data_IF_577099319408
#
_entry.id   IF_577099319408
#
_cell.length_a   1.000
_cell.length_b   1.000
_cell.length_c   1.000
_cell.angle_alpha   90.00
_cell.angle_beta   90.00
_cell.angle_gamma   90.00
#
_symmetry.space_group_name_H-M   'P 1'
#
loop_
_entity.id
_entity.type
_entity.pdbx_description
1 polymer ?
#
# COMPACT_ATOMS: atom_id res chain seq x y z
N UNK A 1 -57.38 -11.81 -39.25
CA UNK A 1 -56.87 -10.45 -39.03
C UNK A 1 -55.61 -10.98 -37.79
N UNK A 2 -54.43 -10.79 -37.56
CA UNK A 2 -53.86 -10.65 -36.10
C UNK A 2 -52.46 -10.25 -36.24
N UNK A 3 -52.85 -9.28 -35.18
CA UNK A 3 -51.82 -8.31 -35.26
C UNK A 3 -49.95 -8.33 -34.63
N UNK A 4 -49.23 -7.93 -34.83
CA UNK A 4 -48.51 -7.64 -34.28
C UNK A 4 -47.07 -8.21 -34.27
N UNK A 5 -46.02 -8.14 -34.89
CA UNK A 5 -44.86 -8.94 -34.46
C UNK A 5 -43.79 -7.79 -33.17
N UNK A 6 -42.90 -8.44 -32.67
CA UNK A 6 -41.99 -7.34 -31.77
C UNK A 6 -40.42 -7.59 -32.49
N UNK A 7 -40.40 -6.81 -33.26
CA UNK A 7 -38.59 -7.38 -34.06
C UNK A 7 -37.81 -7.05 -32.21
N UNK A 8 -37.20 -8.27 -32.06
CA UNK A 8 -35.57 -7.87 -31.12
C UNK A 8 -34.88 -9.30 -31.68
N UNK A 9 -34.28 -8.98 -32.75
CA UNK A 9 -33.25 -9.77 -32.97
C UNK A 9 -32.28 -9.33 -32.88
N UNK A 10 -31.37 -10.03 -31.70
CA UNK A 10 -29.85 -9.75 -31.63
C UNK A 10 -29.11 -10.30 -32.21
N UNK A 11 -28.89 -9.98 -33.60
CA UNK A 11 -28.29 -10.66 -34.55
C UNK A 11 -27.03 -11.29 -34.42
N UNK A 12 -26.72 -12.80 -34.44
CA UNK A 12 -25.84 -13.66 -34.02
C UNK A 12 -24.31 -13.36 -35.31
N UNK A 13 -24.93 -12.53 -35.74
CA UNK A 13 -23.63 -12.34 -37.06
C UNK A 13 -22.86 -11.07 -35.87
N UNK A 14 -23.29 -10.57 -35.34
CA UNK A 14 -22.26 -9.38 -34.28
C UNK A 14 -21.65 -10.01 -33.32
N UNK A 15 -22.21 -11.29 -32.60
CA UNK A 15 -22.15 -11.76 -31.72
C UNK A 15 -20.62 -12.43 -32.13
N UNK A 16 -20.25 -13.44 -32.81
CA UNK A 16 -18.94 -14.09 -33.39
C UNK A 16 -18.08 -13.21 -33.32
N UNK A 17 -17.63 -11.58 -34.22
CA UNK A 17 -16.67 -10.83 -34.55
C UNK A 17 -16.68 -10.22 -33.19
N UNK A 18 -17.43 -9.99 -32.03
CA UNK A 18 -17.28 -9.43 -30.67
C UNK A 18 -16.88 -10.00 -29.74
N UNK A 19 -16.79 -11.53 -29.69
CA UNK A 19 -16.08 -12.21 -29.25
C UNK A 19 -14.81 -12.93 -29.68
N UNK A 20 -14.64 -12.72 -30.64
CA UNK A 20 -13.36 -12.61 -31.51
C UNK A 20 -12.76 -11.36 -30.92
N UNK A 21 -13.06 -10.41 -31.43
CA UNK A 21 -12.52 -9.02 -30.63
C UNK A 21 -11.99 -8.91 -29.27
N UNK A 22 -12.77 -9.47 -28.30
CA UNK A 22 -12.57 -9.35 -26.85
C UNK A 22 -11.57 -10.59 -26.86
N UNK A 23 -11.52 -11.80 -27.54
CA UNK A 23 -10.12 -12.56 -27.10
C UNK A 23 -9.20 -11.89 -27.98
N UNK A 24 -8.83 -11.27 -28.71
CA UNK A 24 -8.21 -10.47 -29.52
C UNK A 24 -7.76 -9.24 -29.17
N UNK A 25 -8.45 -8.22 -28.61
CA UNK A 25 -8.17 -7.67 -26.71
C UNK A 25 -7.54 -8.35 -25.54
N UNK A 26 -8.11 -9.29 -25.18
CA UNK A 26 -8.27 -9.51 -23.62
C UNK A 26 -6.43 -10.61 -24.15
N UNK A 27 -6.34 -11.05 -24.56
CA UNK A 27 -5.82 -12.12 -24.79
C UNK A 27 -3.69 -11.25 -24.99
N UNK A 28 -3.60 -10.37 -25.64
CA UNK A 28 -2.53 -9.98 -26.04
C UNK A 28 -2.51 -8.76 -24.99
N UNK A 29 -3.55 -8.18 -24.18
CA UNK A 29 -3.52 -7.11 -22.94
C UNK A 29 -3.14 -8.43 -21.97
N UNK A 30 -3.56 -9.50 -21.71
CA UNK A 30 -3.10 -10.12 -20.30
C UNK A 30 -1.99 -10.89 -20.38
N UNK A 31 -1.67 -11.13 -21.41
CA UNK A 31 0.00 -11.41 -21.85
C UNK A 31 1.03 -10.44 -21.72
N UNK A 32 0.58 -8.72 -22.05
CA UNK A 32 1.56 -7.90 -21.75
C UNK A 32 1.26 -7.61 -20.21
N UNK A 33 0.39 -7.27 -19.85
CA UNK A 33 -0.07 -7.51 -18.34
C UNK A 33 1.09 -8.20 -17.35
N UNK A 34 1.06 -9.77 -17.77
CA UNK A 34 1.64 -10.99 -17.17
C UNK A 34 2.80 -10.61 -17.54
N UNK A 35 3.63 -9.86 -18.60
CA UNK A 35 4.97 -10.04 -19.06
C UNK A 35 5.33 -8.70 -18.28
N UNK A 36 4.72 -7.82 -18.30
CA UNK A 36 5.29 -6.72 -17.09
C UNK A 36 5.04 -6.89 -15.86
N UNK A 37 4.04 -7.67 -15.37
CA UNK A 37 4.06 -8.70 -14.07
C UNK A 37 5.43 -9.26 -13.85
N UNK A 38 6.35 -10.16 -14.28
CA UNK A 38 6.98 -10.98 -14.54
C UNK A 38 8.72 -10.45 -15.02
N UNK A 39 8.14 -8.96 -15.45
CA UNK A 39 9.55 -8.42 -15.74
C UNK A 39 10.13 -7.19 -14.82
N UNK A 40 8.96 -7.53 -12.91
CA UNK A 40 9.46 -6.29 -12.27
C UNK A 40 10.65 -6.91 -11.70
N UNK A 41 11.80 -6.26 -12.41
CA UNK A 41 13.21 -5.86 -11.82
C UNK A 41 13.06 -6.50 -10.50
N UNK A 42 14.03 -6.88 -10.23
CA UNK A 42 14.94 -6.86 -8.74
C UNK A 42 15.15 -5.77 -8.24
N UNK A 43 14.05 -4.90 -7.21
CA UNK A 43 14.17 -3.32 -7.03
C UNK A 43 14.50 -3.58 -5.90
N UNK A 44 15.89 -3.45 -5.00
CA UNK A 44 16.33 -3.68 -3.57
C UNK A 44 15.15 -2.30 -3.18
N UNK A 45 14.10 -2.80 -2.68
CA UNK A 45 13.11 -1.83 -1.38
C UNK A 45 13.66 -0.91 -1.04
N UNK A 46 14.32 0.89 -1.59
CA UNK A 46 15.02 1.39 -1.51
C UNK A 46 14.15 2.51 0.13
N UNK A 47 14.62 2.51 1.04
CA UNK A 47 14.32 3.47 2.27
C UNK A 47 15.03 4.89 1.86
N UNK A 48 14.42 5.91 1.90
CA UNK A 48 14.85 7.05 1.68
C UNK A 48 14.75 8.09 3.33
N UNK A 49 15.56 7.86 3.37
CA UNK A 49 15.90 8.72 5.29
C UNK A 49 15.41 10.20 4.96
N UNK A 50 14.34 10.78 5.52
CA UNK A 50 14.33 12.13 5.53
C UNK A 50 15.03 13.02 6.23
N UNK A 51 14.97 12.39 7.25
CA UNK A 51 16.00 13.25 8.79
C UNK A 51 17.37 12.56 8.69
N UNK A 52 18.38 13.21 8.85
CA UNK A 52 20.11 13.06 8.47
C UNK A 52 19.97 12.07 9.70
N UNK A 53 20.17 11.04 10.32
CA UNK A 53 19.98 10.60 11.39
C UNK A 53 21.11 9.39 11.17
N UNK A 54 22.39 8.99 11.35
CA UNK A 54 23.42 8.24 11.40
C UNK A 54 22.38 6.77 12.20
N UNK A 55 21.95 6.62 13.12
CA UNK A 55 21.64 5.62 14.21
C UNK A 55 20.02 4.99 14.03
N UNK A 56 19.17 5.50 12.69
CA UNK A 56 18.28 4.97 12.52
C UNK A 56 18.04 3.98 11.43
N UNK A 57 17.83 2.69 12.34
CA UNK A 57 18.13 1.14 11.40
C UNK A 57 16.08 0.59 10.95
N UNK A 58 15.95 1.24 9.66
CA UNK A 58 14.58 0.54 9.35
C UNK A 58 14.84 -0.65 8.86
N UNK A 59 13.81 -1.88 9.36
CA UNK A 59 14.12 -2.96 8.69
C UNK A 59 13.00 -3.16 7.93
N UNK A 60 13.06 -3.80 6.87
CA UNK A 60 12.44 -3.93 5.43
C UNK A 60 12.52 -5.26 5.30
N UNK A 61 11.72 -6.16 4.32
CA UNK A 61 12.07 -7.23 3.51
C UNK A 61 12.40 -7.15 2.77
N UNK A 62 13.34 -7.83 1.94
CA UNK A 62 13.78 -7.78 0.44
C UNK A 62 12.68 -7.84 -0.95
N UNK A 63 11.71 -8.98 -0.22
CA UNK A 63 10.68 -9.66 -1.14
C UNK A 63 9.56 -8.76 -0.34
N UNK A 64 8.28 -9.15 -1.05
CA UNK A 64 6.80 -8.61 -0.48
C UNK A 64 5.93 -9.20 -1.91
N UNK A 65 5.05 -9.88 -1.19
CA UNK A 65 3.96 -10.59 -2.27
C UNK A 65 2.59 -10.03 -1.50
N UNK A 66 1.73 -9.94 -2.68
CA UNK A 66 0.08 -9.07 -2.98
C UNK A 66 -0.38 -10.40 -1.78
N UNK A 67 -1.12 -9.82 -0.89
CA UNK A 67 -2.18 -10.77 0.18
C UNK A 67 -1.24 -11.27 1.16
N UNK A 68 0.32 -11.23 1.60
CA UNK A 68 1.10 -11.60 2.18
C UNK A 68 1.68 -10.80 3.18
N UNK A 69 1.51 -11.07 4.50
CA UNK A 69 1.78 -9.85 5.43
C UNK A 69 3.10 -10.31 5.86
N UNK A 70 4.33 -9.17 6.16
CA UNK A 70 5.16 -9.15 6.47
C UNK A 70 5.66 -8.01 7.63
N UNK A 71 6.19 -8.23 7.99
CA UNK A 71 6.91 -7.70 9.37
C UNK A 71 7.84 -6.38 9.10
N UNK A 72 7.54 -5.27 9.37
CA UNK A 72 8.67 -3.62 9.53
C UNK A 72 9.13 -3.67 10.75
N UNK A 73 9.90 -3.02 11.12
CA UNK A 73 10.36 -2.14 12.46
C UNK A 73 11.55 -1.32 11.51
N UNK A 74 11.19 -0.18 12.91
CA UNK A 74 11.73 1.00 13.31
C UNK A 74 12.67 0.85 14.25
N UNK A 75 13.63 0.87 14.34
CA UNK A 75 15.01 1.05 15.53
C UNK A 75 15.19 2.59 15.69
N UNK A 76 15.31 3.34 16.35
CA UNK A 76 15.80 4.27 16.81
C UNK A 76 16.53 4.85 17.83
N UNK A 77 17.36 6.08 17.69
CA UNK A 77 17.93 6.01 19.13
C UNK A 77 17.51 7.62 19.49
N UNK A 78 16.39 7.72 20.54
CA UNK A 78 16.06 8.35 20.69
C UNK A 78 15.73 9.72 21.55
N UNK A 79 17.38 8.69 22.32
CA UNK A 79 18.34 9.85 23.29
C UNK A 79 18.82 11.01 22.08
N UNK A 80 19.70 10.48 21.82
CA UNK A 80 20.40 11.01 20.27
C UNK A 80 19.79 11.77 19.71
N UNK A 81 18.42 11.58 18.86
CA UNK A 81 17.74 12.43 18.02
C UNK A 81 17.23 13.49 19.12
N UNK A 82 16.33 13.39 20.37
CA UNK A 82 16.25 14.29 21.17
C UNK A 82 16.75 15.28 21.15
N UNK A 83 18.39 14.75 21.52
CA UNK A 83 19.50 15.90 21.60
C UNK A 83 19.57 16.92 20.69
N UNK A 84 20.24 16.17 19.47
CA UNK A 84 20.33 16.69 18.15
C UNK A 84 19.07 17.85 17.94
N UNK A 85 17.67 17.64 18.05
CA UNK A 85 16.10 18.15 17.82
C UNK A 85 16.20 19.20 19.14
N UNK A 86 16.85 19.33 19.82
CA UNK A 86 16.69 20.04 21.25
C UNK A 86 17.95 21.39 20.90
N UNK A 87 19.08 20.79 20.50
CA UNK A 87 20.73 21.42 19.64
C UNK A 87 19.96 22.38 19.25
N UNK A 88 19.09 21.67 17.76
CA UNK A 88 18.86 22.95 16.51
C UNK A 88 18.05 23.72 16.87
N UNK A 89 16.75 23.41 17.73
CA UNK A 89 16.07 24.38 18.55
C UNK A 89 16.80 25.50 19.31
N UNK A 90 17.75 24.91 19.88
CA UNK A 90 18.61 26.33 20.83
C UNK A 90 19.15 27.42 20.01
N UNK A 91 19.48 26.66 18.52
CA UNK A 91 20.82 27.62 18.10
C UNK A 91 19.60 28.41 17.14
N UNK A 92 18.58 27.51 16.44
CA UNK A 92 17.77 28.57 15.96
C UNK A 92 17.16 29.44 16.56
N UNK A 93 17.14 30.82 15.85
CA UNK A 93 16.40 32.37 16.35
C UNK A 93 14.71 32.19 15.99
N UNK A 94 14.62 32.77 16.65
CA UNK A 94 12.72 33.18 17.04
C UNK A 94 12.21 32.97 15.12
N UNK A 95 11.97 31.98 14.78
CA UNK A 95 11.37 32.08 13.74
C UNK A 95 11.74 30.79 12.47
N UNK A 96 13.03 30.65 13.03
CA UNK A 96 13.68 29.74 11.89
C UNK A 96 13.62 27.73 12.87
N UNK A 97 12.44 28.03 13.45
CA UNK A 97 12.53 26.40 14.21
C UNK A 97 12.50 25.33 12.80
N UNK A 98 13.06 24.22 13.17
CA UNK A 98 12.30 23.02 11.82
C UNK A 98 10.97 22.91 12.35
N UNK A 99 10.09 23.02 11.37
CA UNK A 99 8.51 22.39 11.20
C UNK A 99 7.50 23.03 12.50
N UNK A 100 8.36 24.55 13.48
CA UNK A 100 7.59 25.19 13.98
C UNK A 100 8.18 24.74 15.89
N UNK A 101 8.51 23.56 15.45
CA UNK A 101 9.23 22.45 16.85
C UNK A 101 9.50 23.83 17.97
N UNK A 102 9.24 24.63 19.01
CA UNK A 102 9.31 24.85 20.07
C UNK A 102 9.62 24.28 21.26
N UNK A 103 9.89 25.05 21.94
CA UNK A 103 10.50 24.50 23.58
C UNK A 103 11.29 23.13 23.44
N UNK A 104 11.38 22.15 24.58
CA UNK A 104 12.12 20.49 24.55
C UNK A 104 12.02 19.81 24.18
N UNK A 105 11.91 18.64 23.37
CA UNK A 105 11.70 17.86 22.78
C UNK A 105 11.83 16.85 24.01
N UNK A 106 10.88 15.93 24.18
CA UNK A 106 10.69 14.52 25.32
C UNK A 106 11.50 13.52 24.68
N UNK A 107 11.74 12.56 25.59
CA UNK A 107 12.20 10.98 25.07
C UNK A 107 11.22 10.20 24.49
N UNK A 108 10.16 10.66 24.98
CA UNK A 108 8.72 9.58 24.65
C UNK A 108 8.47 10.33 23.41
N UNK A 109 8.57 9.13 22.50
CA UNK A 109 8.41 9.43 20.69
C UNK A 109 7.61 8.04 20.86
N UNK A 110 6.20 8.61 19.81
CA UNK A 110 5.45 7.76 18.98
C UNK A 110 6.50 7.50 17.91
N UNK A 111 5.41 6.14 16.90
CA UNK A 111 5.88 6.28 15.73
C UNK A 111 4.15 5.43 14.92
N UNK A 112 4.25 6.11 13.80
CA UNK A 112 3.46 5.76 12.72
C UNK A 112 3.95 5.25 11.85
N UNK A 113 3.14 4.33 10.97
CA UNK A 113 3.12 4.16 9.43
C UNK A 113 2.02 4.30 8.76
N UNK A 114 2.27 4.86 7.69
CA UNK A 114 0.80 5.02 6.80
C UNK A 114 0.99 4.49 5.06
N UNK A 115 0.63 4.17 4.52
CA UNK A 115 0.22 3.60 2.70
C UNK A 115 -0.86 2.78 2.30
N UNK A 116 -1.29 4.04 1.54
CA UNK A 116 -2.65 3.64 0.65
C UNK A 116 -3.20 2.29 0.21
N UNK A 117 -1.81 1.52 -0.20
CA UNK A 117 -2.19 0.11 -0.52
C UNK A 117 -1.74 -0.91 0.58
N UNK A 118 -1.75 -0.63 1.71
CA UNK A 118 -1.58 -1.60 2.84
C UNK A 118 -2.53 -1.65 3.72
N UNK A 119 -2.80 -2.49 4.45
CA UNK A 119 -3.41 -2.78 5.69
C UNK A 119 -2.59 -3.13 6.73
N UNK A 120 -3.10 -2.45 7.46
CA UNK A 120 -1.29 -1.91 8.84
C UNK A 120 -1.89 -2.59 10.04
N UNK A 121 -1.82 -3.84 10.45
CA UNK A 121 -2.14 -4.16 11.57
C UNK A 121 -2.47 -3.44 13.11
N UNK A 122 -1.69 -2.10 13.44
CA UNK A 122 -1.77 -0.93 14.02
C UNK A 122 -1.66 0.20 13.48
N UNK A 123 -2.86 0.81 13.35
CA UNK A 123 -3.50 2.34 12.73
C UNK A 123 -2.91 3.56 13.57
N UNK A 124 -2.30 4.94 13.49
CA UNK A 124 -1.94 5.45 14.24
C UNK A 124 -0.50 6.09 15.15
N UNK A 125 -0.46 6.46 15.89
CA UNK A 125 1.07 6.74 16.60
C UNK A 125 0.72 5.98 17.98
N UNK A 126 1.85 5.32 17.59
CA UNK A 126 2.16 3.93 18.73
C UNK A 126 3.17 4.13 19.74
N UNK A 127 3.05 3.62 20.82
CA UNK A 127 4.38 3.59 22.17
C UNK A 127 5.10 2.67 21.66
N UNK A 128 6.41 2.58 21.80
CA UNK A 128 7.56 1.59 21.60
C UNK A 128 7.33 0.32 21.49
N UNK A 129 7.32 -0.87 21.13
CA UNK A 129 7.99 -2.24 21.97
C UNK A 129 8.62 -2.36 22.89
N UNK A 130 9.76 -2.04 22.69
CA UNK A 130 10.54 -1.55 23.39
C UNK A 130 11.41 -0.32 23.99
N UNK A 131 11.77 0.13 24.73
CA UNK A 131 12.33 1.63 25.13
C UNK A 131 13.11 0.83 26.07
N UNK A 132 14.74 0.67 25.91
CA UNK A 132 15.81 0.67 26.82
C UNK A 132 16.72 1.36 26.49
N UNK A 133 17.59 1.38 27.14
CA UNK A 133 18.98 2.00 26.75
C UNK A 133 19.02 3.52 26.34
N UNK A 134 18.11 4.40 26.13
CA UNK A 134 17.68 5.62 25.03
C UNK A 134 17.50 4.78 23.92
N UNK A 135 17.14 3.97 23.05
CA UNK A 135 16.89 2.76 21.89
C UNK A 135 14.96 2.69 22.00
N UNK A 136 14.80 3.14 21.08
CA UNK A 136 13.77 2.67 20.92
C UNK A 136 13.29 1.60 19.83
N UNK A 137 12.19 0.71 19.74
CA UNK A 137 12.02 -0.15 18.68
C UNK A 137 10.40 0.29 18.62
N UNK A 138 9.96 0.07 17.41
CA UNK A 138 8.75 0.22 17.06
C UNK A 138 8.62 -1.02 15.78
N UNK A 139 7.45 -2.13 15.47
CA UNK A 139 7.44 -3.39 14.66
C UNK A 139 5.90 -3.31 14.83
N UNK A 140 5.84 -3.16 13.37
CA UNK A 140 4.32 -3.30 12.56
C UNK A 140 4.00 -4.38 12.01
N UNK A 141 2.80 -5.15 11.42
CA UNK A 141 2.68 -6.36 10.56
C UNK A 141 1.70 -5.66 9.45
N UNK A 142 2.14 -5.95 8.01
CA UNK A 142 1.64 -5.03 6.83
C UNK A 142 1.30 -5.94 6.00
N UNK A 143 0.36 -6.01 5.17
CA UNK A 143 -0.50 -6.63 4.44
C UNK A 143 -0.87 -5.65 3.21
N UNK A 144 0.29 -6.20 1.28
CA UNK A 144 -0.06 -5.83 0.36
C UNK A 144 -1.78 -5.79 0.27
N UNK A 145 -2.26 -5.04 -0.36
CA UNK A 145 -3.79 -5.58 -0.80
C UNK A 145 -3.70 -5.41 -2.69
N UNK A 146 -2.45 -4.58 -2.80
CA UNK A 146 -2.51 -4.73 -4.62
C UNK A 146 -0.59 -4.78 -4.73
N UNK A 147 -0.71 -5.21 -6.38
CA UNK A 147 0.43 -5.22 -6.92
C UNK A 147 1.32 -4.10 -7.46
N UNK A 148 3.30 -4.08 -7.49
CA UNK A 148 3.23 -2.56 -8.24
C UNK A 148 4.06 -2.38 -7.19
N UNK A 149 4.28 -1.02 -7.47
CA UNK A 149 5.33 -0.15 -6.74
C UNK A 149 4.31 0.69 -5.79
N UNK A 150 4.66 0.74 -4.55
CA UNK A 150 3.98 1.18 -3.17
C UNK A 150 4.62 1.67 -2.67
N UNK A 151 4.63 2.92 -1.71
CA UNK A 151 5.49 3.56 -0.88
C UNK A 151 4.85 3.32 0.75
N UNK A 152 5.46 3.33 1.63
CA UNK A 152 4.92 3.07 3.28
C UNK A 152 5.83 4.35 4.17
N UNK A 153 5.41 5.01 4.16
CA UNK A 153 5.83 6.19 5.23
C UNK A 153 6.17 5.98 6.63
N UNK A 154 7.03 6.27 6.95
CA UNK A 154 7.24 6.36 8.59
C UNK A 154 7.09 7.98 8.84
N UNK A 155 6.21 7.67 9.99
CA UNK A 155 5.96 9.38 10.80
C UNK A 155 6.41 8.82 12.15
N UNK A 156 7.34 10.11 12.69
CA UNK A 156 7.54 10.33 14.18
C UNK A 156 6.72 11.38 14.94
N UNK A 157 5.92 10.96 15.80
CA UNK A 157 5.13 11.81 16.47
C UNK A 157 6.37 12.22 18.02
N UNK A 158 6.70 13.44 17.94
CA UNK A 158 7.40 14.14 19.11
C UNK A 158 6.64 15.32 19.83
N UNK A 159 6.93 14.79 21.70
CA UNK A 159 6.22 15.82 22.56
C UNK A 159 7.34 16.80 22.62
N UNK A 160 6.89 18.46 22.65
CA UNK A 160 7.45 19.26 22.57
C UNK A 160 7.03 19.92 23.76
N UNK A 161 7.86 21.04 24.84
CA UNK A 161 7.18 21.10 26.09
C UNK A 161 7.89 22.53 26.10
N UNK A 162 7.32 23.89 26.06
CA UNK A 162 7.29 25.46 26.15
C UNK A 162 6.61 25.83 27.14
N UNK A 163 7.05 26.46 28.39
CA UNK A 163 6.61 27.15 29.45
C UNK A 163 5.26 26.74 30.01
N UNK A 164 5.00 25.06 30.70
CA UNK A 164 4.00 24.19 30.76
C UNK A 164 3.04 23.45 29.91
N UNK A 165 3.40 23.78 28.66
CA UNK A 165 2.41 23.81 27.27
C UNK A 165 2.87 22.52 26.75
N UNK A 166 2.39 21.29 26.74
CA UNK A 166 2.93 20.29 25.58
C UNK A 166 2.00 20.27 24.16
N UNK A 167 2.85 20.22 23.26
CA UNK A 167 2.59 20.02 22.28
C UNK A 167 3.27 19.09 21.29
N UNK A 168 1.99 18.34 20.21
CA UNK A 168 2.84 17.05 19.11
C UNK A 168 2.77 17.27 18.27
N UNK A 169 3.67 16.92 17.48
CA UNK A 169 4.45 17.54 15.89
C UNK A 169 4.79 16.33 15.63
N UNK A 170 4.39 15.51 14.29
CA UNK A 170 4.38 14.84 13.24
C UNK A 170 5.67 15.05 12.45
N UNK A 171 7.09 14.30 12.79
CA UNK A 171 7.76 14.30 11.56
C UNK A 171 8.06 13.05 10.56
N UNK A 172 8.27 13.31 9.28
CA UNK A 172 8.58 12.47 8.24
C UNK A 172 9.90 11.94 8.62
N UNK A 173 9.77 10.41 9.15
CA UNK A 173 11.39 9.79 9.33
C UNK A 173 11.89 9.41 8.09
N UNK A 174 11.02 8.47 7.66
CA UNK A 174 11.28 7.68 5.96
C UNK A 174 10.42 7.73 5.54
N UNK A 175 10.93 7.07 3.97
CA UNK A 175 10.07 6.36 3.74
C UNK A 175 10.34 5.16 2.43
N UNK A 176 10.04 4.22 2.37
CA UNK A 176 9.86 2.77 1.77
C UNK A 176 9.64 2.54 0.73
N UNK A 177 10.22 2.43 -0.81
CA UNK A 177 9.30 2.11 -1.74
C UNK A 177 9.25 0.43 -1.61
N UNK A 178 8.42 -0.26 -2.32
CA UNK A 178 8.47 -1.57 -2.26
C UNK A 178 7.44 -1.93 -3.50
N UNK A 179 8.61 -3.27 -4.56
CA UNK A 179 8.43 -3.60 -5.48
C UNK A 179 7.79 -4.44 -5.19
N UNK A 180 6.08 -4.58 -4.91
CA UNK A 180 5.40 -5.96 -4.96
C UNK A 180 4.69 -6.84 -5.90
N UNK A 181 5.32 -8.19 -5.81
CA UNK A 181 5.05 -9.11 -6.64
C UNK A 181 3.51 -9.68 -6.41
N UNK A 182 2.87 -9.64 -7.38
CA UNK A 182 1.75 -10.14 -7.60
C UNK A 182 1.74 -12.03 -7.05
N UNK A 183 0.63 -12.51 -6.26
CA UNK A 183 0.19 -13.38 -6.09
C UNK A 183 -1.05 -14.04 -6.41
N UNK A 184 -0.86 -14.65 -7.42
CA UNK A 184 -2.25 -15.07 -8.34
C UNK A 184 -2.22 -16.18 -8.00
N UNK A 185 -1.85 -17.29 -6.67
CA UNK A 185 -2.49 -18.01 -6.28
C UNK A 185 -3.47 -17.53 -4.97
N UNK A 186 -3.14 -16.78 -4.15
CA UNK A 186 -3.59 -16.08 -3.23
C UNK A 186 -4.83 -14.91 -3.67
N UNK A 187 -4.64 -14.24 -4.79
CA UNK A 187 -5.63 -13.62 -5.31
C UNK A 187 -6.73 -14.49 -6.25
N UNK A 188 -6.42 -15.67 -6.45
CA UNK A 188 -7.69 -17.06 -6.81
C UNK A 188 -8.16 -17.38 -6.11
N UNK A 189 -7.22 -17.69 -4.24
CA UNK A 189 -8.35 -18.23 -3.75
C UNK A 189 -9.75 -16.91 -2.74
N UNK A 190 -9.40 -15.93 -3.20
CA UNK A 190 -9.99 -14.06 -2.74
C UNK A 190 -11.21 -14.30 -3.79
N UNK A 191 -10.72 -14.17 -5.30
CA UNK A 191 -11.47 -13.73 -6.01
C UNK A 191 -12.25 -14.98 -7.00
N UNK A 192 -11.77 -16.33 -7.07
CA UNK A 192 -11.73 -16.93 -7.55
C UNK A 192 -13.38 -17.95 -7.82
N UNK A 193 -14.03 -17.54 -6.84
CA UNK A 193 -15.78 -17.87 -6.58
C UNK A 193 -16.02 -16.55 -7.92
N UNK A 194 -15.89 -15.53 -7.26
CA UNK A 194 -16.55 -14.53 -8.11
C UNK A 194 -16.23 -14.38 -10.07
N UNK A 195 -15.37 -14.96 -10.16
CA UNK A 195 -14.66 -15.03 -11.48
C UNK A 195 -15.61 -16.90 -12.12
N UNK A 196 -16.03 -18.05 -11.26
CA UNK A 196 -16.15 -18.59 -11.56
C UNK A 196 -17.82 -18.48 -11.49
N UNK A 197 -18.68 -17.85 -11.02
CA UNK A 197 -20.15 -17.24 -10.49
C UNK A 197 -20.16 -16.09 -12.21
N UNK A 198 -19.43 -15.11 -12.50
CA UNK A 198 -19.27 -14.79 -13.29
C UNK A 198 -19.53 -15.34 -14.90
N UNK A 199 -18.53 -16.36 -15.06
CA UNK A 199 -17.91 -17.32 -15.95
C UNK A 199 -19.72 -18.22 -16.13
N UNK A 200 -20.01 -18.35 -15.18
CA UNK A 200 -21.28 -19.38 -15.23
C UNK A 200 -22.58 -18.84 -15.76
N UNK A 201 -22.37 -17.71 -15.30
CA UNK A 201 -23.43 -16.53 -15.94
C UNK A 201 -23.44 -16.33 -17.34
N UNK A 202 -22.10 -16.17 -18.02
CA UNK A 202 -22.01 -15.95 -18.93
C UNK A 202 -22.33 -17.18 -20.32
N UNK A 203 -22.10 -18.31 -19.39
CA UNK A 203 -22.23 -19.73 -20.01
C UNK A 203 -23.65 -20.24 -20.25
N UNK A 204 -24.56 -19.55 -19.24
CA UNK A 204 -26.11 -19.97 -18.90
C UNK A 204 -26.45 -18.69 -19.48
N UNK A 205 -26.13 -17.60 -20.24
CA UNK A 205 -26.71 -16.76 -21.00
C UNK A 205 -26.46 -16.74 -22.38
N UNK A 206 -25.88 -17.36 -22.75
CA UNK A 206 -24.72 -17.73 -24.44
C UNK A 206 -25.54 -19.22 -24.86
N UNK A 207 -25.95 -20.03 -23.41
CA UNK A 207 -26.76 -21.34 -24.34
C UNK A 207 -28.05 -20.60 -24.19
N UNK A 208 -28.55 -19.77 -23.30
CA UNK A 208 -30.00 -19.31 -23.65
C UNK A 208 -30.01 -18.64 -24.87
N UNK A 209 -29.21 -17.74 -24.95
CA UNK A 209 -29.01 -17.24 -26.43
C UNK A 209 -28.92 -18.68 -27.66
N UNK A 210 -28.17 -19.35 -27.57
CA UNK A 210 -28.23 -20.29 -28.07
C UNK A 210 -29.60 -21.25 -28.81
N UNK A 211 -30.38 -21.52 -28.05
CA UNK A 211 -31.50 -22.05 -27.44
C UNK A 211 -32.58 -21.15 -28.25
N UNK A 212 -32.14 -20.16 -28.77
CA UNK A 212 -33.73 -19.29 -28.84
C UNK A 212 -33.61 -19.00 -30.28
N UNK A 213 -32.02 -19.12 -30.98
CA UNK A 213 -31.73 -18.85 -32.54
C UNK A 213 -31.68 -20.04 -33.10
N UNK A 214 -31.58 -21.49 -32.50
CA UNK A 214 -32.18 -22.38 -32.96
C UNK A 214 -33.51 -23.27 -33.50
N UNK A 215 -34.24 -22.36 -33.02
CA UNK A 215 -36.19 -22.62 -33.08
C UNK A 215 -35.99 -21.74 -34.78
#
# INVERSE_FOLDING_TARGET
MRDSEPQFGLNFNFIVPIAMLAVLLLVPFSINAVLHMLSAKRLHNPVIMKLPLDSTVITIPSEVKQYEPFEVAVNLETKHLAKFLNEIVATASEGTSIQGIRGVVSLNMKAEIAGDGFEIDRLGAQDPVSDYGGKAKWRWRVTPESSGEQVLKFQLHIVTQDNAQADTKALGLAEANFSVQANLSEWMKRNGVWVALLLAVLATAFYGLRRRYVR
#
